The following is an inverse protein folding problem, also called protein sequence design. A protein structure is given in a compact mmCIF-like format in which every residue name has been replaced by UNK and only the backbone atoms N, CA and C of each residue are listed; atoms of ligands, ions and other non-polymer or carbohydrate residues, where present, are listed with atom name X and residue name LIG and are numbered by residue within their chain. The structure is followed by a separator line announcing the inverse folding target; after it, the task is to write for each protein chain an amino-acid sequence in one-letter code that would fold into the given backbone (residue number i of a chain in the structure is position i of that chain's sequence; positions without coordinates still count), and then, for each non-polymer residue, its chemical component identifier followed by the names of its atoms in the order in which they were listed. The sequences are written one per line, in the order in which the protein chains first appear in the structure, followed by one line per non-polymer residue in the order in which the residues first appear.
data_IF_590483049940
#
_entry.id   IF_590483049940
#
_cell.length_a   1.000
_cell.length_b   1.000
_cell.length_c   1.000
_cell.angle_alpha   90.00
_cell.angle_beta   90.00
_cell.angle_gamma   90.00
#
_symmetry.space_group_name_H-M   'P 1'
#
loop_
_entity.id
_entity.type
_entity.pdbx_description
1 polymer ?
#
# COMPACT_ATOMS: atom_id res chain seq x y z
N UNK A 1 -20.82 0.43 3.88
CA UNK A 1 -19.77 -0.46 3.97
C UNK A 1 -18.51 -0.57 4.49
N UNK A 2 -17.45 -0.99 4.98
CA UNK A 2 -16.25 -0.67 6.07
C UNK A 2 -15.21 -1.52 5.52
N UNK A 3 -13.95 -1.57 5.96
CA UNK A 3 -13.19 -2.54 5.81
C UNK A 3 -13.21 -3.18 7.00
N UNK A 4 -12.94 -4.64 7.35
CA UNK A 4 -13.23 -5.06 8.30
C UNK A 4 -12.44 -6.46 8.38
N UNK A 5 -11.54 -6.68 9.85
CA UNK A 5 -10.49 -7.68 10.38
C UNK A 5 -11.08 -8.85 9.89
N UNK A 6 -10.70 -10.17 9.32
CA UNK A 6 -11.04 -11.51 9.61
C UNK A 6 -9.47 -12.26 10.76
N UNK A 7 -10.06 -13.28 11.23
CA UNK A 7 -9.31 -13.69 12.06
C UNK A 7 -9.29 -15.02 11.73
N UNK A 8 -8.73 -16.23 11.10
CA UNK A 8 -8.65 -17.07 10.73
C UNK A 8 -8.23 -18.26 11.90
N UNK A 9 -8.82 -19.72 11.88
CA UNK A 9 -8.36 -20.52 13.14
C UNK A 9 -7.49 -21.01 12.75
N UNK A 10 -6.45 -20.76 11.98
CA UNK A 10 -4.81 -21.01 11.83
C UNK A 10 -3.83 -19.89 12.35
N UNK A 11 -4.66 -18.67 13.31
CA UNK A 11 -4.17 -17.73 13.83
C UNK A 11 -3.65 -16.23 12.73
N UNK A 12 -3.70 -16.93 11.05
CA UNK A 12 -3.56 -15.72 10.28
C UNK A 12 -5.00 -15.05 9.99
N UNK A 13 -4.58 -13.39 9.90
CA UNK A 13 -5.09 -12.58 9.91
C UNK A 13 -5.36 -12.18 8.49
N UNK A 14 -6.28 -11.63 7.77
CA UNK A 14 -6.73 -10.69 6.27
C UNK A 14 -7.93 -9.37 6.99
N UNK A 15 -7.86 -8.45 5.33
CA UNK A 15 -8.82 -7.15 5.89
C UNK A 15 -9.71 -8.03 4.49
N UNK A 16 -11.25 -7.52 5.19
CA UNK A 16 -12.02 -8.06 3.96
C UNK A 16 -13.19 -6.30 3.82
N UNK A 17 -14.09 -6.48 2.64
CA UNK A 17 -15.15 -5.18 3.24
C UNK A 17 -16.65 -6.14 3.49
N UNK A 18 -17.39 -5.09 4.56
CA UNK A 18 -18.51 -5.54 4.98
C UNK A 18 -19.57 -4.26 4.11
N UNK A 19 -20.95 -4.62 4.37
CA UNK A 19 -21.59 -3.77 3.88
C UNK A 19 -22.49 -3.25 5.12
N UNK A 20 -23.43 -2.55 5.00
CA UNK A 20 -23.75 -1.64 6.50
C UNK A 20 -24.98 -2.73 6.90
N UNK A 21 -25.21 -3.74 6.53
CA UNK A 21 -25.91 -5.25 7.36
C UNK A 21 -24.98 -6.10 7.90
N UNK A 22 -23.86 -5.53 8.16
CA UNK A 22 -22.58 -5.91 8.35
C UNK A 22 -21.97 -7.82 7.05
N UNK A 23 -22.81 -7.98 6.46
CA UNK A 23 -22.88 -8.61 5.25
C UNK A 23 -21.52 -8.88 4.45
N UNK A 24 -20.67 -9.61 4.26
CA UNK A 24 -19.64 -9.49 3.73
C UNK A 24 -19.28 -9.63 2.13
N UNK A 25 -18.69 -8.52 1.61
CA UNK A 25 -19.00 -7.88 -0.06
C UNK A 25 -18.12 -9.40 -0.65
N UNK A 26 -18.92 -10.45 -1.85
CA UNK A 26 -18.46 -11.44 -2.11
C UNK A 26 -16.98 -11.87 -2.87
N UNK A 27 -16.54 -10.36 -3.66
CA UNK A 27 -15.72 -10.20 -4.68
C UNK A 27 -14.97 -9.31 -3.95
N UNK A 28 -14.86 -8.86 -3.12
CA UNK A 28 -13.51 -8.05 -2.30
C UNK A 28 -13.41 -9.35 -1.31
N UNK A 29 -13.88 -9.73 -0.54
CA UNK A 29 -13.37 -10.60 0.21
C UNK A 29 -12.57 -12.11 -0.71
N UNK A 30 -13.30 -12.54 -1.44
CA UNK A 30 -12.50 -13.27 -2.60
C UNK A 30 -11.39 -12.76 -3.07
N UNK A 31 -11.07 -11.31 -3.37
CA UNK A 31 -9.77 -10.60 -3.73
C UNK A 31 -8.84 -10.87 -2.56
N UNK A 32 -9.40 -10.29 -1.33
CA UNK A 32 -8.45 -10.29 -0.24
C UNK A 32 -7.63 -11.16 0.20
N UNK A 33 -8.62 -12.61 0.52
CA UNK A 33 -8.15 -13.33 0.98
C UNK A 33 -6.78 -14.17 -0.04
N UNK A 34 -7.31 -13.65 -2.15
CA UNK A 34 -6.26 -14.29 -2.53
C UNK A 34 -5.17 -13.61 -2.79
N UNK A 35 -5.25 -12.24 -2.33
CA UNK A 35 -3.96 -11.47 -2.11
C UNK A 35 -3.33 -12.05 -0.84
N UNK A 36 -3.84 -12.23 0.31
CA UNK A 36 -2.98 -12.70 1.20
C UNK A 36 -2.44 -13.80 1.17
N UNK A 37 -2.94 -14.98 0.69
CA UNK A 37 -2.79 -15.77 1.00
C UNK A 37 -2.26 -16.67 -0.64
N UNK A 38 -2.93 -16.22 -1.58
CA UNK A 38 -2.44 -16.84 -3.40
C UNK A 38 -1.50 -15.93 -3.42
N UNK A 39 -1.22 -14.48 -3.07
CA UNK A 39 0.03 -13.66 -3.19
C UNK A 39 0.94 -13.50 -2.56
N UNK A 40 0.73 -13.81 -1.29
CA UNK A 40 1.87 -13.84 0.04
C UNK A 40 1.89 -12.67 0.45
N UNK A 41 0.79 -11.84 0.36
CA UNK A 41 0.91 -9.98 0.39
C UNK A 41 0.91 -10.20 1.52
N UNK A 42 1.55 -8.84 2.58
CA UNK A 42 1.38 -8.61 4.01
C UNK A 42 -0.14 -8.21 4.46
N UNK A 43 -0.78 -8.42 5.65
CA UNK A 43 -1.64 -8.12 6.12
C UNK A 43 -2.20 -6.53 5.74
N UNK A 44 -1.20 -5.70 6.27
CA UNK A 44 -1.21 -4.43 6.00
C UNK A 44 -1.07 -3.96 4.38
N UNK A 45 -0.98 -4.54 3.75
CA UNK A 45 -1.58 -4.89 2.37
C UNK A 45 -3.17 -5.30 2.37
N UNK A 46 -3.59 -6.13 2.64
CA UNK A 46 -5.20 -6.47 2.41
C UNK A 46 -6.08 -5.07 3.40
N UNK A 47 -5.01 -4.75 4.39
CA UNK A 47 -5.82 -3.13 5.06
C UNK A 47 -6.48 -2.47 4.12
N UNK A 48 -5.37 -1.93 3.96
CA UNK A 48 -4.86 -1.02 2.57
C UNK A 48 -5.76 -0.78 1.39
N UNK A 49 -5.80 -2.36 1.02
CA UNK A 49 -6.64 -2.50 -0.18
C UNK A 49 -8.22 -2.74 0.23
N UNK A 50 -8.75 -3.29 1.32
CA UNK A 50 -9.90 -3.18 1.86
C UNK A 50 -10.34 -2.37 2.18
N UNK A 51 -9.76 -0.97 2.72
CA UNK A 51 -10.32 0.57 2.58
C UNK A 51 -10.38 1.67 1.73
N UNK A 52 -9.63 0.53 0.57
CA UNK A 52 -9.93 1.45 -0.95
C UNK A 52 -10.86 1.01 -1.82
N UNK A 53 -11.33 -0.65 -1.41
CA UNK A 53 -12.52 -0.72 -1.94
C UNK A 53 -13.66 -0.67 -1.26
N UNK A 54 -13.81 -0.34 0.02
CA UNK A 54 -14.77 -0.04 0.52
C UNK A 54 -14.77 1.42 0.23
N UNK A 55 -14.22 2.79 0.11
CA UNK A 55 -14.21 3.61 -0.84
C UNK A 55 -15.29 3.39 -1.71
N UNK A 56 -14.72 2.54 -3.09
CA UNK A 56 -15.29 2.67 -4.25
C UNK A 56 -16.90 2.22 -4.30
N UNK A 57 -16.87 0.83 -3.26
CA UNK A 57 -18.51 0.62 -3.08
C UNK A 57 -19.59 1.67 -2.50
N UNK A 58 -18.56 2.35 -1.44
CA UNK A 58 -20.01 3.64 -0.96
C UNK A 58 -20.07 4.47 -2.10
N UNK A 59 -18.99 4.95 -2.80
CA UNK A 59 -19.24 5.55 -4.08
C UNK A 59 -20.58 5.20 -4.86
N UNK A 60 -20.34 3.41 -5.40
CA UNK A 60 -20.95 2.95 -6.21
C UNK A 60 -22.35 3.07 -5.90
N UNK A 61 -22.82 2.99 -4.41
CA UNK A 61 -24.26 2.98 -3.41
C UNK A 61 -24.25 4.07 -3.28
N UNK A 62 -24.06 4.70 -2.55
CA UNK A 62 -24.18 6.44 -2.70
C UNK A 62 -24.55 7.32 -4.33
N UNK A 63 -24.35 5.94 -5.66
CA UNK A 63 -24.70 7.45 -6.93
C UNK A 63 -25.47 6.32 -7.62
N UNK A 64 -25.77 5.06 -7.12
CA UNK A 64 -26.99 4.29 -7.51
C UNK A 64 -26.22 3.15 -9.20
N UNK A 65 -24.94 3.54 -8.94
CA UNK A 65 -24.15 2.64 -9.54
C UNK A 65 -23.91 1.08 -9.68
N UNK A 66 -23.97 -0.05 -10.37
CA UNK A 66 -23.25 -1.19 -10.49
C UNK A 66 -22.05 -1.33 -10.46
N UNK A 67 -21.50 -1.58 -9.07
CA UNK A 67 -19.66 -1.69 -8.82
C UNK A 67 -19.01 -2.17 -10.47
N UNK A 68 -19.48 -3.15 -10.86
CA UNK A 68 -18.86 -4.01 -12.14
C UNK A 68 -18.60 -2.92 -13.29
N UNK A 69 -19.77 -1.97 -12.92
CA UNK A 69 -19.59 -0.70 -14.50
C UNK A 69 -19.32 0.07 -14.37
N UNK A 70 -18.89 0.68 -12.94
CA UNK A 70 -18.90 2.21 -12.39
C UNK A 70 -17.42 2.35 -13.00
N UNK A 71 -16.48 1.21 -13.31
CA UNK A 71 -15.07 1.47 -14.03
C UNK A 71 -14.95 2.40 -14.84
N UNK A 72 -15.83 2.90 -15.81
CA UNK A 72 -16.04 4.03 -16.77
C UNK A 72 -16.30 5.64 -16.30
N UNK A 73 -16.62 5.58 -15.09
CA UNK A 73 -16.93 6.53 -14.26
C UNK A 73 -15.87 6.47 -13.46
N UNK A 74 -14.60 6.20 -13.39
CA UNK A 74 -13.78 6.48 -12.41
C UNK A 74 -12.66 7.91 -12.22
N UNK A 75 -13.30 8.59 -13.33
CA UNK A 75 -12.98 10.65 -13.18
C UNK A 75 -13.62 10.81 -12.04
N UNK A 76 -15.31 10.77 -12.23
CA UNK A 76 -16.09 11.40 -11.27
C UNK A 76 -15.74 10.58 -9.42
N UNK A 77 -15.38 8.86 -9.39
CA UNK A 77 -15.08 8.56 -8.14
C UNK A 77 -13.71 9.57 -7.91
N UNK A 78 -12.63 9.93 -8.88
CA UNK A 78 -12.00 10.63 -8.39
C UNK A 78 -11.91 11.94 -7.86
N UNK A 79 -13.14 12.63 -8.30
CA UNK A 79 -13.29 14.06 -7.79
C UNK A 79 -14.21 13.48 -6.36
N UNK A 80 -15.04 12.53 -6.51
CA UNK A 80 -15.84 12.13 -4.83
C UNK A 80 -14.54 11.40 -3.75
N UNK A 81 -13.45 11.33 -4.12
CA UNK A 81 -12.33 10.54 -3.47
C UNK A 81 -12.20 12.26 -2.57
N UNK A 82 -11.51 12.87 -3.63
CA UNK A 82 -10.98 14.13 -3.18
C UNK A 82 -12.19 15.03 -1.97
N UNK A 83 -13.24 15.32 -2.23
CA UNK A 83 -13.50 16.25 -1.80
C UNK A 83 -14.95 15.35 -0.55
N UNK A 84 -15.24 14.23 -0.96
CA UNK A 84 -16.41 13.18 0.30
C UNK A 84 -15.22 13.09 1.62
N UNK A 85 -16.07 13.85 2.71
CA UNK A 85 -15.36 13.00 4.06
C UNK A 85 -15.50 11.32 4.52
N UNK A 86 -14.73 11.18 5.04
CA UNK A 86 -14.75 9.76 5.35
C UNK A 86 -15.99 9.00 6.43
N UNK A 87 -16.15 9.66 7.08
CA UNK A 87 -17.63 9.49 7.55
C UNK A 87 -18.57 10.56 7.00
N UNK A 88 -19.82 10.50 6.36
CA UNK A 88 -21.12 11.12 6.87
C UNK A 88 -21.47 10.71 8.17
N UNK A 89 -20.76 11.91 8.92
CA UNK A 89 -21.75 11.38 10.17
C UNK A 89 -22.91 12.58 10.13
N UNK A 90 -23.78 12.69 10.54
CA UNK A 90 -25.26 13.55 10.71
C UNK A 90 -24.79 15.26 10.79
N UNK A 91 -25.36 16.01 10.36
CA UNK A 91 -25.06 17.29 10.50
C UNK A 91 -24.04 18.23 9.24
N UNK A 92 -23.60 18.04 8.24
CA UNK A 92 -23.00 18.49 7.12
C UNK A 92 -24.42 18.97 6.31
N UNK A 93 -25.13 19.79 6.42
CA UNK A 93 -26.08 21.16 5.58
C UNK A 93 -25.16 21.47 3.91
N UNK A 94 -23.82 20.74 3.93
CA UNK A 94 -23.48 21.44 2.63
C UNK A 94 -23.43 20.41 1.46
N UNK A 95 -24.75 21.05 0.57
CA UNK A 95 -25.09 20.72 -0.57
C UNK A 95 -24.18 20.37 -1.88
N UNK A 96 -22.60 20.87 -2.07
CA UNK A 96 -22.13 20.85 -2.57
C UNK A 96 -20.23 20.14 -2.27
N UNK A 97 -20.80 19.06 -2.57
CA UNK A 97 -18.91 18.39 -2.07
C UNK A 97 -18.49 18.39 -3.63
N UNK A 98 -17.64 18.94 -3.56
CA UNK A 98 -17.18 19.63 -5.15
C UNK A 98 -16.23 20.53 -5.58
N UNK A 99 -15.24 20.22 -6.71
CA UNK A 99 -14.05 21.38 -6.93
C UNK A 99 -14.52 22.68 -6.82
N UNK A 100 -13.64 23.53 -5.51
CA UNK A 100 -14.37 24.86 -5.16
C UNK A 100 -14.02 24.42 -3.47
N UNK A 101 -14.12 23.24 -2.80
CA UNK A 101 -13.87 23.14 -1.52
C UNK A 101 -12.52 22.91 -0.99
N UNK A 102 -11.64 23.18 -0.01
CA UNK A 102 -10.41 22.29 0.29
C UNK A 102 -10.91 20.61 0.05
N UNK A 103 -9.81 20.13 -0.52
CA UNK A 103 -9.36 18.70 -0.54
C UNK A 103 -9.55 18.17 0.82
N UNK A 104 -10.34 16.61 1.52
CA UNK A 104 -10.04 16.24 2.13
C UNK A 104 -9.21 15.10 2.25
N UNK A 105 -8.78 14.61 0.70
CA UNK A 105 -7.57 13.96 0.90
C UNK A 105 -6.56 14.28 -0.39
N UNK A 106 -5.12 13.91 -0.14
CA UNK A 106 -4.40 14.11 -0.64
C UNK A 106 -3.72 13.65 -1.87
N UNK A 107 -2.89 13.78 -2.91
CA UNK A 107 -2.98 13.01 -4.56
C UNK A 107 -2.53 11.72 -3.83
N UNK A 108 -1.07 11.30 -3.47
CA UNK A 108 -1.13 10.32 -3.02
C UNK A 108 -1.70 9.08 -2.29
N UNK A 109 -2.84 9.56 -1.30
CA UNK A 109 -4.01 8.97 -1.05
C UNK A 109 -5.11 8.43 -1.99
N UNK A 110 -5.37 9.36 -2.88
CA UNK A 110 -6.54 8.97 -4.10
C UNK A 110 -5.82 7.89 -4.89
N UNK A 111 -4.11 8.22 -5.41
CA UNK A 111 -3.88 7.30 -6.34
C UNK A 111 -3.71 5.68 -5.22
N UNK A 112 -3.30 5.75 -3.75
CA UNK A 112 -3.44 4.38 -3.31
C UNK A 112 -4.57 4.06 -3.41
N UNK A 113 -6.08 4.55 -3.58
CA UNK A 113 -6.98 4.05 -3.31
C UNK A 113 -7.73 3.23 -4.48
N UNK A 114 -6.70 4.42 -5.80
CA UNK A 114 -6.93 3.96 -7.11
C UNK A 114 -6.70 2.62 -7.83
N UNK A 115 -5.36 2.22 -7.19
CA UNK A 115 -4.63 1.22 -7.03
C UNK A 115 -4.97 -0.20 -6.38
N UNK A 116 -6.09 -0.12 -5.25
CA UNK A 116 -6.59 -0.98 -4.95
C UNK A 116 -8.18 -1.17 -5.48
N UNK A 117 -8.90 -0.39 -6.00
CA UNK A 117 -9.63 -0.58 -7.15
C UNK A 117 -9.50 -0.81 -8.61
N UNK A 118 -8.75 -0.63 -8.68
CA UNK A 118 -7.78 -1.46 -10.43
C UNK A 118 -7.52 -2.28 -9.97
N UNK A 119 -6.45 -2.98 -8.57
CA UNK A 119 -6.42 -4.44 -8.42
C UNK A 119 -7.55 -5.68 -7.80
N UNK A 120 -8.85 -4.89 -7.64
CA UNK A 120 -9.95 -5.58 -7.58
C UNK A 120 -10.95 -5.37 -8.53
N UNK A 121 -10.83 -4.91 -9.60
CA UNK A 121 -11.45 -4.87 -10.92
C UNK A 121 -10.57 -5.89 -12.00
N UNK A 122 -9.63 -5.71 -11.76
CA UNK A 122 -8.93 -6.81 -12.50
C UNK A 122 -8.86 -8.08 -11.86
N UNK A 123 -8.92 -8.30 -10.41
CA UNK A 123 -9.04 -9.65 -10.11
C UNK A 123 -10.51 -10.30 -10.40
N UNK A 124 -11.76 -9.04 -10.67
CA UNK A 124 -13.08 -9.45 -10.41
C UNK A 124 -13.21 -9.82 -12.30
N UNK A 125 -12.43 -9.16 -13.06
CA UNK A 125 -12.34 -9.71 -14.64
C UNK A 125 -11.44 -11.15 -15.03
N UNK A 126 -10.69 -11.45 -14.20
CA UNK A 126 -9.91 -12.32 -14.09
C UNK A 126 -10.80 -14.00 -13.30
N UNK A 127 -11.85 -14.23 -12.15
CA UNK A 127 -12.55 -14.53 -11.85
C UNK A 127 -13.90 -14.73 -13.04
N UNK A 128 -14.46 -13.99 -13.95
CA UNK A 128 -15.68 -13.75 -14.76
C UNK A 128 -16.57 -12.74 -13.76
N UNK A 129 -16.20 -12.23 -12.65
CA UNK A 129 -17.12 -11.50 -12.00
C UNK A 129 -17.57 -9.91 -12.26
N UNK A 130 -16.80 -9.25 -13.45
CA UNK A 130 -16.74 -8.41 -14.30
C UNK A 130 -16.59 -8.21 -15.71
N UNK A 131 -17.20 -7.66 -16.78
CA UNK A 131 -17.09 -7.83 -18.36
C UNK A 131 -15.25 -7.64 -18.56
N UNK A 132 -15.05 -7.84 -19.34
CA UNK A 132 -13.39 -7.83 -19.73
C UNK A 132 -13.11 -6.33 -20.38
N UNK A 133 -14.40 -6.13 -20.47
CA UNK A 133 -13.86 -4.06 -21.00
C UNK A 133 -13.44 -3.47 -20.05
N UNK A 134 -13.76 -3.64 -18.55
CA UNK A 134 -13.42 -3.48 -17.45
C UNK A 134 -11.88 -2.69 -17.42
N UNK A 135 -10.99 -3.79 -18.23
CA UNK A 135 -9.48 -3.75 -18.28
C UNK A 135 -9.26 -2.29 -18.88
N UNK A 136 -9.87 -2.09 -20.10
CA UNK A 136 -9.66 -0.93 -21.06
C UNK A 136 -10.10 0.38 -20.58
N UNK A 137 -10.70 0.50 -19.61
CA UNK A 137 -11.44 1.48 -18.37
C UNK A 137 -10.36 2.04 -17.32
N UNK A 138 -9.65 0.96 -16.78
CA UNK A 138 -8.38 1.42 -15.96
C UNK A 138 -7.15 1.37 -16.12
N UNK A 139 -6.60 0.61 -17.59
CA UNK A 139 -5.32 1.04 -17.82
C UNK A 139 -5.56 1.34 -19.58
N UNK A 140 -4.75 1.93 -20.03
CA UNK A 140 -4.33 1.85 -21.16
C UNK A 140 -2.79 1.26 -21.89
N UNK A 141 -2.89 1.05 -23.06
CA UNK A 141 -1.91 0.38 -23.52
C UNK A 141 -0.83 1.60 -24.09
N UNK A 142 0.45 1.44 -22.71
CA UNK A 142 1.36 2.58 -23.16
C UNK A 142 2.39 1.71 -24.06
N UNK A 143 3.34 2.81 -24.35
CA UNK A 143 4.74 2.06 -24.84
C UNK A 143 5.89 2.76 -23.39
N UNK A 144 7.54 2.47 -24.15
CA UNK A 144 8.42 3.00 -23.02
C UNK A 144 8.84 3.92 -23.47
N UNK A 145 8.22 4.60 -24.36
CA UNK A 145 8.83 6.25 -24.74
C UNK A 145 8.36 7.59 -23.73
N UNK A 146 7.30 7.11 -22.91
CA UNK A 146 6.81 7.77 -21.86
C UNK A 146 7.25 7.45 -20.20
N UNK A 147 8.27 6.78 -20.44
CA UNK A 147 9.48 6.01 -19.18
C UNK A 147 10.32 6.96 -18.90
N UNK A 148 10.46 7.34 -17.80
CA UNK A 148 11.86 7.97 -17.60
C UNK A 148 13.37 7.63 -18.13
N UNK A 149 14.31 7.83 -18.64
CA UNK A 149 15.69 6.85 -19.07
C UNK A 149 15.65 5.49 -17.88
N UNK A 150 15.61 6.11 -16.61
CA UNK A 150 15.82 5.26 -15.48
C UNK A 150 15.05 4.04 -15.35
N UNK A 151 14.34 3.87 -15.71
CA UNK A 151 13.29 2.90 -15.97
C UNK A 151 12.40 1.88 -17.57
N UNK A 152 14.01 2.94 -18.89
CA UNK A 152 13.56 2.07 -19.86
C UNK A 152 14.83 0.98 -19.29
N UNK A 153 14.49 -0.26 -19.67
CA UNK A 153 15.40 -1.10 -19.08
C UNK A 153 16.70 -1.01 -20.08
N UNK A 154 17.57 -2.21 -20.14
CA UNK A 154 18.24 -2.46 -20.68
C UNK A 154 17.97 -3.20 -22.24
N UNK A 155 17.21 -3.12 -22.09
CA UNK A 155 16.77 -4.14 -23.64
C UNK A 155 16.16 -2.67 -24.36
N UNK A 156 16.78 -3.09 -25.86
CA UNK A 156 16.68 -1.54 -26.38
C UNK A 156 15.39 -1.45 -28.00
N UNK A 157 14.13 -2.15 -27.18
CA UNK A 157 13.16 -2.32 -27.96
C UNK A 157 11.87 -1.58 -27.41
N UNK A 158 10.92 -1.05 -27.77
CA UNK A 158 9.66 -0.68 -27.88
C UNK A 158 8.80 -2.04 -26.88
N UNK A 159 8.71 -1.69 -25.50
CA UNK A 159 7.75 -2.92 -25.09
C UNK A 159 6.62 -1.91 -24.63
N UNK A 160 5.12 -2.69 -24.76
CA UNK A 160 4.22 -2.10 -24.47
C UNK A 160 3.52 -2.61 -22.96
N UNK A 161 3.70 -1.61 -22.41
CA UNK A 161 2.91 -1.86 -20.91
C UNK A 161 1.24 -1.40 -21.03
N UNK A 162 1.13 -1.81 -18.92
CA UNK A 162 -0.55 -1.37 -18.95
C UNK A 162 -0.44 0.02 -18.08
N UNK A 163 -1.05 0.80 -18.87
CA UNK A 163 -0.75 2.50 -17.70
C UNK A 163 -2.09 2.74 -17.47
N UNK A 164 -1.90 3.09 -15.86
CA UNK A 164 -2.97 3.32 -15.17
C UNK A 164 -3.85 5.32 -15.83
N UNK A 165 -5.08 4.65 -16.75
CA UNK A 165 -5.65 6.00 -17.18
C UNK A 165 -5.64 6.88 -15.77
N UNK A 166 -6.19 6.51 -14.23
CA UNK A 166 -6.84 7.32 -13.64
C UNK A 166 -5.94 7.59 -12.45
N UNK A 167 -4.98 8.72 -12.59
CA UNK A 167 -3.76 8.91 -11.53
C UNK A 167 -3.86 10.40 -11.59
N UNK A 168 -3.46 10.55 -10.01
CA UNK A 168 -3.17 12.08 -9.69
C UNK A 168 -1.61 12.01 -9.63
N UNK A 169 -1.20 13.31 -10.47
CA UNK A 169 0.37 13.70 -10.28
C UNK A 169 0.50 14.11 -8.53
N UNK A 170 1.72 13.33 -8.23
CA UNK A 170 2.45 13.49 -6.87
C UNK A 170 3.05 14.60 -6.50
N UNK A 171 3.11 15.38 -6.30
CA UNK A 171 4.08 16.34 -5.60
C UNK A 171 5.49 15.67 -5.36
N UNK A 172 6.66 16.14 -5.70
CA UNK A 172 7.83 14.87 -5.75
C UNK A 172 8.08 15.73 -4.36
N UNK A 173 8.38 15.10 -3.24
CA UNK A 173 8.72 15.37 -1.83
C UNK A 173 10.36 15.28 -1.99
N UNK A 174 10.85 16.52 -1.53
CA UNK A 174 12.62 15.97 -1.80
C UNK A 174 12.67 15.07 -0.55
N UNK A 175 13.47 14.29 -0.53
CA UNK A 175 13.53 13.50 0.46
C UNK A 175 15.22 13.79 1.33
N UNK A 176 14.93 14.49 2.22
CA UNK A 176 15.96 15.27 2.90
C UNK A 176 16.69 13.82 3.58
N UNK A 177 18.05 13.69 3.93
CA UNK A 177 18.66 12.84 4.57
C UNK A 177 19.23 13.75 5.43
N UNK A 178 18.95 13.40 6.93
CA UNK A 178 20.06 13.58 7.90
C UNK A 178 21.19 13.57 7.69
N UNK A 179 22.03 15.49 8.13
CA UNK A 179 23.70 15.10 7.97
C UNK A 179 24.37 14.60 8.55
N UNK A 180 25.39 14.17 8.86
CA UNK A 180 25.95 13.19 9.60
C UNK A 180 25.96 14.32 11.02
N UNK A 181 26.42 15.46 11.03
CA UNK A 181 25.99 16.09 12.40
C UNK A 181 24.80 16.20 12.86
N UNK A 182 23.77 16.22 11.93
CA UNK A 182 22.71 15.71 13.55
C UNK A 182 22.16 14.65 13.31
N UNK A 183 22.79 13.82 12.56
CA UNK A 183 22.67 12.09 12.85
C UNK A 183 23.83 11.86 14.75
N UNK A 184 24.92 12.79 14.66
CA UNK A 184 25.49 12.66 16.07
C UNK A 184 24.28 13.64 16.90
N UNK A 185 24.03 14.55 16.84
CA UNK A 185 23.14 15.32 17.61
C UNK A 185 21.95 14.14 18.28
N UNK A 186 21.38 13.47 17.24
CA UNK A 186 20.17 13.05 17.59
C UNK A 186 20.84 11.71 18.36
N UNK A 187 22.33 11.34 18.05
CA UNK A 187 22.95 10.07 18.98
C UNK A 187 23.34 10.46 20.56
N UNK A 188 23.57 11.60 20.61
CA UNK A 188 23.75 12.61 21.89
C UNK A 188 22.57 13.03 22.85
N UNK A 189 21.54 13.07 22.00
CA UNK A 189 20.47 13.40 22.93
C UNK A 189 19.13 11.81 23.12
N UNK A 190 19.75 10.40 22.92
CA UNK A 190 19.38 9.31 23.48
C UNK A 190 19.48 9.27 24.27
N UNK A 191 18.49 8.83 25.35
CA UNK A 191 18.05 8.62 26.94
C UNK A 191 18.89 7.23 26.93
N UNK A 192 18.95 6.42 25.87
CA UNK A 192 18.79 4.36 26.17
C UNK A 192 19.74 3.89 24.83
N UNK A 193 20.56 3.07 25.28
CA UNK A 193 21.31 2.48 24.72
C UNK A 193 20.43 1.54 23.03
N UNK A 194 19.07 1.61 23.19
CA UNK A 194 17.95 0.94 22.54
C UNK A 194 18.04 2.22 21.35
N UNK A 195 17.75 3.23 21.77
CA UNK A 195 17.52 4.34 21.24
C UNK A 195 18.49 4.71 20.17
N UNK A 196 20.04 4.63 20.56
CA UNK A 196 20.94 5.00 20.00
C UNK A 196 21.32 3.68 18.67
N UNK A 197 21.07 2.55 19.34
CA UNK A 197 21.34 1.38 18.01
C UNK A 197 20.05 1.85 17.27
N UNK A 198 18.84 2.54 17.15
CA UNK A 198 17.65 2.99 16.17
C UNK A 198 18.27 3.38 15.56
N UNK A 199 19.23 4.96 15.74
CA UNK A 199 19.52 6.58 15.23
C UNK A 199 20.65 5.35 14.62
N UNK A 200 21.54 4.56 14.86
CA UNK A 200 22.38 4.06 13.83
C UNK A 200 21.90 2.95 12.84
N UNK A 201 21.14 2.18 13.19
CA UNK A 201 20.37 1.48 12.36
C UNK A 201 19.63 2.24 11.18
N UNK A 202 18.72 3.34 11.42
CA UNK A 202 18.24 3.96 10.33
C UNK A 202 19.22 4.91 9.29
N UNK A 203 20.33 5.85 10.58
CA UNK A 203 20.96 6.37 9.75
C UNK A 203 22.56 6.19 8.42
N UNK A 204 22.95 4.92 9.39
CA UNK A 204 24.24 4.15 9.08
C UNK A 204 23.79 2.87 8.08
N UNK A 205 23.06 2.05 8.42
CA UNK A 205 22.48 0.97 7.44
C UNK A 205 21.36 1.31 6.92
N UNK A 206 20.47 2.13 7.15
CA UNK A 206 19.40 2.23 5.88
C UNK A 206 18.10 1.71 6.13
N UNK A 207 18.02 0.88 7.28
CA UNK A 207 16.97 -0.15 7.76
C UNK A 207 15.97 0.55 7.71
N UNK A 208 14.62 0.09 6.82
CA UNK A 208 13.65 0.25 7.12
C UNK A 208 12.76 0.17 8.70
N UNK A 209 11.64 1.45 8.84
CA UNK A 209 11.39 0.97 10.33
C UNK A 209 10.88 -0.32 10.77
N UNK A 210 10.46 -1.05 9.45
CA UNK A 210 9.42 -3.01 9.67
C UNK A 210 10.93 -3.67 10.11
N UNK A 211 11.52 -3.18 9.15
CA UNK A 211 13.37 -4.07 9.46
C UNK A 211 13.64 -4.08 10.64
N UNK A 212 13.85 -2.66 11.59
CA UNK A 212 14.90 -2.46 12.59
C UNK A 212 13.54 -2.76 13.89
N UNK A 213 12.33 -2.83 13.32
CA UNK A 213 11.66 -3.25 14.58
C UNK A 213 11.30 -5.19 14.90
N UNK A 214 11.82 -5.34 13.46
CA UNK A 214 12.01 -6.96 13.00
C UNK A 214 13.20 -7.75 13.57
N UNK A 215 14.00 -7.11 13.61
CA UNK A 215 15.38 -7.55 14.18
C UNK A 215 15.37 -8.51 15.18
N UNK A 216 15.74 -9.92 15.35
CA UNK A 216 16.35 -10.51 16.77
C UNK A 216 17.86 -10.78 16.70
N UNK A 217 18.12 -11.07 17.81
CA UNK A 217 19.81 -11.14 18.22
C UNK A 217 20.29 -12.23 17.37
N UNK A 218 19.39 -13.41 17.18
CA UNK A 218 19.84 -14.50 15.94
C UNK A 218 20.49 -13.70 14.19
N UNK A 219 19.98 -12.17 14.29
CA UNK A 219 20.25 -11.76 12.89
C UNK A 219 21.30 -10.77 13.13
N UNK A 220 22.41 -10.40 13.79
CA UNK A 220 23.14 -9.40 13.93
C UNK A 220 24.27 -10.44 14.46
N UNK A 221 25.14 -10.21 13.61
CA UNK A 221 26.90 -10.79 13.30
C UNK A 221 27.99 -9.07 13.47
N UNK A 222 28.61 -9.66 14.63
CA UNK A 222 29.53 -8.28 14.99
C UNK A 222 31.14 -8.38 14.95
N UNK A 223 30.97 -10.33 14.31
CA UNK A 223 32.38 -10.30 14.17
C UNK A 223 33.35 -10.24 12.86
N UNK A 224 34.09 -10.35 12.72
CA UNK A 224 34.84 -10.74 11.53
C UNK A 224 34.32 -11.66 10.55
N UNK A 225 34.38 -12.81 11.55
CA UNK A 225 34.29 -14.32 11.06
C UNK A 225 32.92 -14.79 11.81
N UNK A 226 31.43 -14.72 11.08
CA UNK A 226 30.33 -15.61 11.74
C UNK A 226 30.21 -16.76 11.23
N UNK A 227 31.27 -17.92 10.63
CA UNK A 227 31.28 -18.99 9.79
C UNK A 227 30.77 -19.95 11.17
N UNK A 228 30.63 -19.91 12.09
CA UNK A 228 30.40 -20.71 13.29
C UNK A 228 29.03 -20.71 13.74
N UNK A 229 28.43 -19.24 13.22
CA UNK A 229 26.69 -19.59 12.94
C UNK A 229 26.00 -20.11 12.16
N UNK A 230 26.47 -20.25 11.34
CA UNK A 230 26.14 -20.81 9.94
C UNK A 230 25.99 -19.58 8.81
N UNK A 231 26.77 -18.54 9.18
CA UNK A 231 26.76 -17.60 8.11
C UNK A 231 28.12 -17.49 7.43
N UNK A 232 27.98 -17.44 5.90
CA UNK A 232 29.14 -16.69 5.08
C UNK A 232 29.66 -15.43 5.11
N UNK A 233 28.89 -14.62 5.24
CA UNK A 233 29.15 -13.18 5.36
C UNK A 233 29.56 -12.59 6.28
N UNK A 234 30.94 -12.16 5.31
CA UNK A 234 32.46 -11.07 6.41
C UNK A 234 32.04 -10.37 7.16
N UNK A 235 32.44 -9.72 8.05
CA UNK A 235 32.88 -8.32 8.79
C UNK A 235 31.32 -8.25 9.60
N UNK A 236 31.16 -7.58 10.23
CA UNK A 236 29.78 -6.65 11.03
C UNK A 236 28.62 -6.85 10.04
N UNK A 237 27.59 -7.11 10.35
CA UNK A 237 26.72 -7.18 9.42
C UNK A 237 25.26 -7.59 10.32
N UNK A 238 24.16 -7.54 9.60
CA UNK A 238 22.59 -7.65 9.92
C UNK A 238 22.14 -8.38 9.24
N UNK A 239 21.41 -9.89 9.36
CA UNK A 239 20.16 -10.00 8.45
C UNK A 239 18.74 -9.63 8.54
N UNK A 240 18.25 -8.94 7.69
CA UNK A 240 16.63 -8.98 7.61
C UNK A 240 15.96 -9.68 7.02
N UNK A 241 15.52 -10.82 7.56
CA UNK A 241 14.92 -12.22 7.38
C UNK A 241 13.36 -11.62 7.53
N UNK A 242 12.34 -12.19 6.32
CA UNK A 242 10.93 -12.12 6.57
C UNK A 242 10.34 -13.24 7.36
N UNK A 243 9.73 -12.77 8.45
CA UNK A 243 9.64 -13.60 9.39
C UNK A 243 7.83 -12.75 10.00
N UNK A 244 7.29 -14.14 10.47
CA UNK A 244 6.38 -13.41 11.77
C UNK A 244 6.78 -12.88 13.23
N UNK A 245 6.62 -11.81 13.25
CA UNK A 245 7.25 -11.12 14.80
C UNK A 245 6.33 -10.86 15.56
N UNK A 246 6.65 -11.67 17.30
CA UNK A 246 5.35 -11.08 17.75
C UNK A 246 4.89 -9.58 18.22
N UNK A 247 5.95 -8.89 17.84
CA UNK A 247 5.38 -7.34 18.51
C UNK A 247 4.47 -7.36 16.22
N UNK A 248 4.40 -7.86 15.56
CA UNK A 248 3.72 -7.48 14.48
C UNK A 248 4.69 -7.10 13.55
N UNK A 249 6.28 -6.75 13.87
CA UNK A 249 6.79 -6.00 12.46
C UNK A 249 7.08 -6.90 11.55
N UNK A 250 6.84 -6.35 10.35
CA UNK A 250 7.35 -7.19 8.81
C UNK A 250 8.05 -6.42 7.99
N UNK A 251 9.00 -7.10 7.60
CA UNK A 251 10.13 -6.20 6.30
C UNK A 251 9.24 -6.85 5.26
N UNK A 252 8.81 -5.25 4.22
CA UNK A 252 8.40 -5.53 3.25
C UNK A 252 9.23 -6.37 1.91
#
# INVERSE_FOLDING_TARGET
MRAFPVDLPSGARYWTVIDDDLCVVPVADQWLRFLRFGRSRTELTTRSYASGAAFYFRWCRATGRRWEEAARDLGLFMVWLRYSPARLGAETSTVVWGPGTRPVRGERRVNGVLAAVRGLLSYAVSVGAAPRSVLGQVYELADSRDLPEEAKGEETGLYYRLRARHRLQEPKADVDRARDDELVAMFLACRSARDRLIVLLHGRVGLRRGQVAGLRRSDCHLLPDSRALGCDEEGAHVHVRRRANSNRAWSK
#
